data_IF_478540252962
#
_entry.id   IF_478540252962
#
_cell.length_a   1.000
_cell.length_b   1.000
_cell.length_c   1.000
_cell.angle_alpha   90.00
_cell.angle_beta   90.00
_cell.angle_gamma   90.00
#
_symmetry.space_group_name_H-M   'P 1'
#
loop_
_entity.id
_entity.type
_entity.pdbx_description
1 polymer ?
#
# COMPACT_ATOMS: atom_id res chain seq x y z
N UNK A 1 24.94 17.76 4.35
CA UNK A 1 23.62 17.28 4.72
C UNK A 1 23.38 15.21 4.52
N UNK A 2 23.86 15.37 5.75
CA UNK A 2 24.00 13.96 6.26
C UNK A 2 22.54 13.07 5.46
N UNK A 3 22.74 12.61 4.38
CA UNK A 3 21.40 11.47 4.50
C UNK A 3 21.35 10.44 5.64
N UNK A 4 20.21 10.63 6.24
CA UNK A 4 20.11 9.54 7.66
C UNK A 4 19.93 8.19 7.04
N UNK A 5 20.94 7.40 8.02
CA UNK A 5 21.21 5.99 7.61
C UNK A 5 19.62 5.18 6.87
N UNK A 6 19.31 5.10 6.22
CA UNK A 6 18.11 4.39 6.04
C UNK A 6 17.94 3.03 6.94
N UNK A 7 17.05 2.89 7.64
CA UNK A 7 16.36 2.07 8.73
C UNK A 7 16.82 0.11 7.60
N UNK A 8 17.60 -0.28 7.95
CA UNK A 8 17.82 -1.30 7.37
C UNK A 8 16.53 -2.25 7.38
N UNK A 9 15.95 -2.38 6.11
CA UNK A 9 14.48 -3.25 5.47
C UNK A 9 14.48 -4.67 6.58
N UNK A 10 13.47 -4.90 7.59
CA UNK A 10 13.32 -5.79 8.09
C UNK A 10 13.75 -7.08 7.33
N UNK A 11 14.33 -8.02 8.28
CA UNK A 11 14.98 -9.19 7.50
C UNK A 11 14.10 -10.02 6.84
N UNK A 12 14.13 -10.54 5.55
CA UNK A 12 13.22 -11.74 5.53
C UNK A 12 12.09 -12.60 6.17
N UNK A 13 12.91 -12.87 7.46
CA UNK A 13 11.91 -13.75 8.56
C UNK A 13 11.34 -12.46 9.38
N UNK A 14 11.47 -11.13 9.61
CA UNK A 14 10.20 -10.26 9.92
C UNK A 14 9.37 -10.18 9.31
N UNK A 15 9.62 -10.16 7.72
CA UNK A 15 8.25 -10.08 7.23
C UNK A 15 7.95 -11.15 7.28
N UNK A 16 8.10 -12.65 7.08
CA UNK A 16 7.48 -13.87 6.71
C UNK A 16 6.66 -13.95 8.52
N UNK A 17 7.20 -13.86 9.30
CA UNK A 17 7.05 -13.87 10.88
C UNK A 17 5.75 -12.47 10.83
N UNK A 18 5.10 -11.64 10.63
CA UNK A 18 4.52 -10.64 10.46
C UNK A 18 3.49 -10.91 9.27
N UNK A 19 3.75 -12.25 8.28
CA UNK A 19 2.46 -12.18 7.93
C UNK A 19 2.07 -13.68 8.26
N UNK A 20 2.41 -14.05 8.90
CA UNK A 20 2.20 -15.26 9.88
C UNK A 20 1.36 -14.93 10.94
N UNK A 21 1.53 -13.72 11.74
CA UNK A 21 0.84 -13.03 12.53
C UNK A 21 -0.15 -12.38 12.14
N UNK A 22 -0.40 -11.69 10.74
CA UNK A 22 -1.07 -11.31 10.00
C UNK A 22 -2.52 -11.68 9.49
N UNK A 23 -1.59 -13.22 8.85
CA UNK A 23 -2.53 -14.51 8.76
C UNK A 23 -3.03 -16.03 9.30
N UNK A 24 -3.02 -14.94 10.68
CA UNK A 24 -3.78 -16.03 11.54
C UNK A 24 -5.21 -16.45 10.88
N UNK A 25 -5.09 -18.44 10.85
CA UNK A 25 -6.24 -18.56 10.53
C UNK A 25 -8.09 -17.73 11.15
N UNK A 26 -8.59 -17.00 10.13
CA UNK A 26 -9.96 -16.08 10.85
C UNK A 26 -10.30 -17.19 11.62
N UNK A 27 -10.59 -17.24 12.75
CA UNK A 27 -11.29 -18.04 13.73
C UNK A 27 -12.68 -18.41 13.27
N UNK A 28 -12.71 -19.91 12.54
CA UNK A 28 -14.03 -20.10 11.89
C UNK A 28 -15.20 -19.69 13.37
N UNK A 29 -16.11 -18.81 13.05
CA UNK A 29 -16.70 -18.41 14.47
C UNK A 29 -17.43 -19.77 14.94
N UNK A 30 -17.24 -20.01 16.08
CA UNK A 30 -17.91 -20.73 16.96
C UNK A 30 -19.56 -20.37 17.46
N UNK A 31 -20.33 -21.08 16.46
CA UNK A 31 -21.65 -21.04 16.32
C UNK A 31 -22.20 -21.77 17.41
N UNK A 32 -22.50 -21.28 18.49
CA UNK A 32 -23.14 -21.91 19.42
C UNK A 32 -24.20 -22.20 19.27
N UNK A 33 -24.80 -23.42 19.00
CA UNK A 33 -25.58 -23.70 18.40
C UNK A 33 -27.55 -23.70 19.08
N UNK A 34 -27.36 -22.75 20.48
CA UNK A 34 -28.60 -22.65 20.96
C UNK A 34 -28.87 -21.05 20.85
N UNK A 35 -28.44 -20.09 20.65
CA UNK A 35 -29.09 -18.93 20.64
C UNK A 35 -29.48 -18.31 19.18
N UNK A 36 -30.37 -18.47 18.32
CA UNK A 36 -30.65 -19.00 17.06
C UNK A 36 -29.39 -18.29 15.98
N UNK A 37 -29.64 -19.05 14.70
CA UNK A 37 -28.50 -18.33 13.49
C UNK A 37 -29.08 -17.30 12.95
N UNK A 38 -28.78 -16.00 14.20
CA UNK A 38 -28.78 -14.82 13.81
C UNK A 38 -27.83 -13.76 14.41
N UNK A 39 -27.13 -14.65 15.49
CA UNK A 39 -25.99 -13.83 16.03
C UNK A 39 -24.32 -14.29 15.24
N UNK A 40 -23.71 -13.39 15.22
CA UNK A 40 -22.22 -13.48 15.08
C UNK A 40 -21.89 -13.02 15.95
N UNK A 41 -20.92 -13.74 16.49
CA UNK A 41 -19.72 -13.81 17.63
C UNK A 41 -18.28 -13.47 17.23
N UNK A 42 -17.99 -12.06 17.01
CA UNK A 42 -16.90 -11.64 16.09
C UNK A 42 -16.16 -10.84 17.70
N UNK A 43 -14.70 -10.66 17.61
CA UNK A 43 -14.33 -10.33 18.43
C UNK A 43 -13.55 -9.10 17.44
N UNK A 44 -13.45 -7.87 18.90
CA UNK A 44 -13.74 -6.70 18.39
C UNK A 44 -12.45 -6.26 17.32
N UNK A 45 -11.18 -6.77 17.30
CA UNK A 45 -10.20 -6.80 16.96
C UNK A 45 -10.51 -7.13 15.30
N UNK A 46 -10.89 -8.63 15.08
CA UNK A 46 -11.50 -9.08 13.50
C UNK A 46 -11.93 -8.12 13.10
N UNK A 47 -13.01 -7.52 14.08
CA UNK A 47 -14.00 -6.51 13.44
C UNK A 47 -13.69 -5.07 12.06
N UNK A 48 -12.37 -5.02 13.25
CA UNK A 48 -11.55 -3.79 13.47
C UNK A 48 -10.54 -3.73 11.93
N UNK A 49 -10.18 -5.09 11.97
CA UNK A 49 -9.23 -5.55 10.74
C UNK A 49 -10.17 -5.96 9.65
N UNK A 50 -11.15 -6.41 9.42
CA UNK A 50 -12.60 -6.94 8.44
C UNK A 50 -12.81 -5.27 7.92
N UNK A 51 -13.41 -4.02 8.73
CA UNK A 51 -13.45 -2.63 8.76
C UNK A 51 -11.84 -2.01 7.56
N UNK A 52 -10.91 -2.20 8.02
CA UNK A 52 -9.85 -1.58 7.54
C UNK A 52 -9.99 -2.24 6.30
N UNK A 53 -9.64 -3.74 6.15
CA UNK A 53 -9.64 -4.25 4.49
C UNK A 53 -10.50 -4.11 3.56
N UNK A 54 -11.67 -3.74 4.09
CA UNK A 54 -12.65 -3.23 3.40
C UNK A 54 -13.04 -1.80 2.76
N UNK A 55 -11.74 -1.25 3.48
CA UNK A 55 -11.66 0.34 3.23
C UNK A 55 -10.60 1.13 3.38
N UNK A 56 -9.52 0.83 2.07
CA UNK A 56 -8.14 1.12 1.61
C UNK A 56 -8.69 2.39 0.93
N UNK A 57 -8.04 3.42 1.76
CA UNK A 57 -8.23 4.69 0.65
C UNK A 57 -6.89 4.98 0.00
N UNK A 58 -6.65 4.74 -1.19
CA UNK A 58 -5.39 4.98 -2.09
C UNK A 58 -5.27 6.23 -2.28
N UNK A 59 -3.78 6.48 -2.29
CA UNK A 59 -3.53 8.19 -2.98
C UNK A 59 -2.62 8.30 -3.74
N UNK A 60 -3.13 9.12 -4.38
CA UNK A 60 -3.02 9.27 -5.98
C UNK A 60 -1.57 9.83 -6.08
N UNK A 61 -0.60 8.76 -6.48
CA UNK A 61 0.51 9.20 -6.80
C UNK A 61 0.70 8.31 -7.93
N UNK A 62 0.90 9.49 -9.29
CA UNK A 62 1.13 9.00 -10.55
C UNK A 62 2.29 10.35 -11.15
N UNK A 63 3.43 9.55 -11.62
CA UNK A 63 4.07 9.81 -12.25
C UNK A 63 4.93 10.00 -13.93
N UNK A 64 3.91 8.95 -14.41
CA UNK A 64 4.27 7.76 -15.83
C UNK A 64 3.23 7.26 -16.21
N UNK A 65 3.11 6.40 -17.25
CA UNK A 65 2.21 5.25 -18.26
C UNK A 65 1.20 4.58 -17.12
N UNK A 66 1.95 4.07 -16.44
CA UNK A 66 1.29 3.39 -14.75
C UNK A 66 -0.07 3.86 -14.21
N UNK A 67 0.27 5.03 -14.34
CA UNK A 67 -0.51 6.10 -13.72
C UNK A 67 -1.92 5.93 -14.80
N UNK A 68 -1.99 5.73 -15.61
CA UNK A 68 -3.45 5.73 -16.73
C UNK A 68 -3.94 4.35 -16.41
N UNK A 69 -2.99 3.33 -16.33
CA UNK A 69 -3.79 1.89 -16.20
C UNK A 69 -4.17 2.05 -14.80
N UNK A 70 -4.06 2.78 -13.41
CA UNK A 70 -4.59 2.98 -12.38
C UNK A 70 -5.77 4.19 -12.51
N UNK A 71 -5.63 4.85 -12.81
CA UNK A 71 -6.83 6.14 -13.44
C UNK A 71 -7.70 4.89 -14.48
N UNK A 72 -7.33 3.99 -15.10
CA UNK A 72 -8.47 2.95 -15.77
C UNK A 72 -9.35 2.35 -14.71
N UNK A 73 -8.42 1.91 -13.77
CA UNK A 73 -9.07 1.03 -12.49
C UNK A 73 -10.09 1.46 -11.71
N UNK A 74 -9.53 2.98 -11.59
CA UNK A 74 -10.81 3.66 -10.81
C UNK A 74 -12.38 4.33 -11.78
N UNK A 75 -11.72 4.10 -13.46
CA UNK A 75 -12.89 3.79 -13.92
C UNK A 75 -14.32 3.45 -13.99
N UNK A 76 -15.39 3.66 -14.36
CA UNK A 76 -16.52 3.28 -14.30
C UNK A 76 -16.25 1.45 -15.12
N UNK A 77 -15.46 0.85 -15.67
CA UNK A 77 -15.54 -0.12 -16.09
C UNK A 77 -14.82 -1.61 -14.94
N UNK A 78 -13.99 -1.14 -14.24
CA UNK A 78 -13.50 -1.72 -12.91
C UNK A 78 -14.01 -1.64 -11.87
N UNK A 79 -14.45 0.23 -11.83
CA UNK A 79 -15.27 0.61 -10.29
C UNK A 79 -14.22 -0.20 -9.12
N UNK A 80 -13.09 0.59 -8.87
CA UNK A 80 -12.74 0.31 -7.59
C UNK A 80 -13.51 1.16 -6.24
N UNK A 81 -14.26 1.96 -6.62
CA UNK A 81 -15.09 2.80 -5.22
C UNK A 81 -15.91 1.53 -5.06
N UNK A 82 -16.39 0.69 -5.56
CA UNK A 82 -17.50 0.04 -5.24
C UNK A 82 -16.58 -1.50 -4.00
N UNK A 83 -15.06 -1.77 -4.01
CA UNK A 83 -14.72 -2.19 -3.42
C UNK A 83 -14.26 -1.61 -1.98
N UNK A 84 -14.66 -0.42 -1.90
CA UNK A 84 -13.92 0.38 -0.81
C UNK A 84 -12.69 1.46 -1.15
N UNK A 85 -12.21 1.28 -2.33
CA UNK A 85 -11.03 1.55 -2.88
C UNK A 85 -11.40 3.12 -3.10
N UNK A 86 -11.40 4.38 -2.33
CA UNK A 86 -12.06 5.52 -2.60
C UNK A 86 -10.73 6.61 -2.58
N UNK A 87 -10.03 6.55 -3.96
CA UNK A 87 -8.92 7.47 -3.98
C UNK A 87 -8.90 8.77 -3.65
N UNK A 88 -8.01 9.19 -2.74
CA UNK A 88 -7.41 10.70 -2.41
C UNK A 88 -6.20 11.27 -2.34
N UNK A 89 -6.72 12.70 -2.45
CA UNK A 89 -5.52 13.20 -3.33
C UNK A 89 -4.62 14.21 -2.02
N UNK A 90 -5.13 13.67 -0.58
CA UNK A 90 -4.42 14.48 0.36
C UNK A 90 -3.14 13.21 1.16
N UNK A 91 -2.30 13.36 1.53
CA UNK A 91 -1.89 11.96 2.26
C UNK A 91 -2.15 12.20 3.81
N UNK A 92 -2.92 13.08 4.27
CA UNK A 92 -3.75 12.95 5.35
C UNK A 92 -4.45 12.02 5.88
N UNK A 93 -5.21 11.62 4.62
CA UNK A 93 -6.89 11.18 4.27
C UNK A 93 -6.53 9.94 4.03
N UNK A 94 -5.23 9.06 3.12
CA UNK A 94 -4.73 8.00 2.36
C UNK A 94 -4.21 7.03 3.31
N UNK A 95 -4.63 5.68 3.22
CA UNK A 95 -4.59 4.95 4.04
C UNK A 95 -3.01 3.68 3.52
N UNK A 96 -2.90 4.03 2.07
CA UNK A 96 -2.31 3.01 0.96
C UNK A 96 -1.68 4.08 -0.18
N UNK A 97 -0.37 4.17 -0.12
CA UNK A 97 0.38 4.79 -1.20
C UNK A 97 0.52 3.59 -2.41
N UNK A 98 0.03 4.37 -3.88
CA UNK A 98 -0.20 3.10 -4.60
C UNK A 98 1.01 4.18 -5.67
N UNK A 99 2.18 3.97 -6.06
CA UNK A 99 3.63 4.90 -6.32
C UNK A 99 3.24 3.98 -8.02
N UNK A 100 2.67 4.45 -8.63
CA UNK A 100 2.70 4.61 -10.06
C UNK A 100 3.36 5.43 -11.51
N UNK A 101 4.21 4.33 -11.82
CA UNK A 101 4.87 5.18 -12.99
C UNK A 101 6.72 5.70 -12.75
N UNK A 102 7.18 6.18 -13.03
CA UNK A 102 8.72 6.41 -13.08
C UNK A 102 9.11 7.57 -12.12
N UNK A 103 10.27 6.70 -11.04
CA UNK A 103 10.63 7.89 -9.89
C UNK A 103 11.84 8.25 -10.29
N UNK A 104 11.67 9.74 -10.29
CA UNK A 104 12.95 10.71 -10.35
C UNK A 104 13.60 11.40 -9.46
N UNK A 105 14.80 11.09 -9.80
CA UNK A 105 15.69 11.79 -8.37
C UNK A 105 15.73 12.93 -7.81
N UNK A 106 14.77 13.96 -8.94
CA UNK A 106 14.25 15.21 -8.60
C UNK A 106 12.57 14.93 -8.12
N UNK A 107 12.26 14.21 -7.96
CA UNK A 107 10.86 13.45 -7.26
C UNK A 107 11.36 12.97 -6.02
N UNK A 108 12.32 11.87 -5.69
CA UNK A 108 12.34 11.47 -5.23
C UNK A 108 12.11 11.84 -3.57
N UNK A 109 12.45 13.51 -3.59
CA UNK A 109 12.44 14.00 -2.17
C UNK A 109 11.33 14.30 -1.45
N UNK A 110 10.51 14.45 -2.60
CA UNK A 110 8.59 14.90 -2.71
C UNK A 110 7.71 13.58 -2.25
N UNK A 111 8.26 12.63 -2.86
CA UNK A 111 7.53 11.03 -2.33
C UNK A 111 8.18 10.67 -0.82
N UNK A 112 9.36 10.64 -0.18
CA UNK A 112 9.15 10.71 0.71
C UNK A 112 9.00 11.45 2.04
N UNK A 113 8.24 12.57 1.28
CA UNK A 113 7.96 13.73 2.60
C UNK A 113 6.02 13.20 2.63
N UNK A 114 5.73 12.67 1.28
CA UNK A 114 4.15 12.20 1.25
C UNK A 114 4.01 11.24 2.03
N UNK A 115 5.26 10.30 2.01
CA UNK A 115 5.26 8.84 2.49
C UNK A 115 5.17 9.35 4.35
N UNK A 116 5.63 10.39 4.92
CA UNK A 116 5.79 11.05 6.12
C UNK A 116 4.63 10.92 6.95
N UNK A 117 3.73 12.48 5.90
CA UNK A 117 2.51 13.08 5.95
C UNK A 117 1.16 12.14 6.13
N UNK A 118 1.48 10.92 5.54
CA UNK A 118 0.70 9.50 5.77
C UNK A 118 0.15 9.29 7.35
N UNK A 119 -0.83 8.93 7.81
CA UNK A 119 -0.93 8.36 8.92
C UNK A 119 -0.87 6.95 8.79
N UNK A 120 -0.18 6.32 10.60
CA UNK A 120 -0.39 5.06 10.62
C UNK A 120 -1.96 4.32 11.29
N UNK A 121 -1.90 3.24 10.48
CA UNK A 121 -0.88 2.60 9.60
C UNK A 121 -1.04 2.67 8.22
N UNK A 122 0.46 2.66 7.83
CA UNK A 122 0.32 3.50 6.05
C UNK A 122 0.35 1.41 5.31
N UNK A 123 0.53 1.46 4.08
CA UNK A 123 0.93 0.44 2.94
C UNK A 123 0.85 1.32 1.78
N UNK A 124 2.32 0.57 1.01
CA UNK A 124 3.02 1.16 0.13
C UNK A 124 2.86 -0.33 -1.30
N UNK A 125 2.31 0.28 -1.98
CA UNK A 125 2.35 -0.79 -3.88
C UNK A 125 3.33 0.10 -4.20
N UNK A 126 3.92 -0.81 -5.33
CA UNK A 126 5.00 0.04 -6.29
C UNK A 126 4.68 -0.72 -7.32
N UNK A 127 3.60 -0.37 -8.23
CA UNK A 127 3.17 -0.50 -9.49
C UNK A 127 3.55 -0.40 -10.77
N UNK A 128 4.41 -1.19 -11.50
CA UNK A 128 4.68 -1.02 -12.94
C UNK A 128 6.59 -1.12 -12.54
N UNK A 129 7.22 -1.75 -13.65
CA UNK A 129 8.21 -2.07 -13.80
C UNK A 129 9.63 -1.03 -13.50
N UNK A 130 9.04 0.46 -13.66
CA UNK A 130 9.72 1.48 -13.39
C UNK A 130 9.77 1.67 -12.05
N UNK A 131 8.70 1.35 -11.25
CA UNK A 131 8.61 1.71 -9.61
C UNK A 131 9.31 0.22 -9.10
N UNK A 132 9.53 -0.82 -9.33
CA UNK A 132 10.02 -2.16 -9.15
C UNK A 132 11.66 -1.89 -9.28
N UNK A 133 12.33 -1.92 -10.25
CA UNK A 133 13.38 -1.85 -10.58
C UNK A 133 13.96 -0.85 -11.65
N UNK A 134 12.99 0.51 -12.22
CA UNK A 134 13.91 0.69 -12.90
C UNK A 134 13.28 1.00 -13.93
N UNK A 135 12.83 -0.37 -14.30
CA UNK A 135 12.59 -0.76 -15.86
C UNK A 135 13.30 -0.51 -17.06
N UNK A 136 12.80 0.38 -18.30
CA UNK A 136 13.48 0.47 -19.00
C UNK A 136 14.47 1.65 -18.44
N UNK A 137 14.84 2.29 -17.63
CA UNK A 137 15.40 3.20 -17.26
C UNK A 137 16.83 2.55 -16.42
N UNK A 138 16.87 1.51 -16.19
CA UNK A 138 17.39 0.90 -15.23
C UNK A 138 19.06 0.62 -15.24
N UNK A 139 19.57 0.56 -16.92
CA UNK A 139 20.57 0.79 -17.43
C UNK A 139 21.26 2.00 -17.69
N UNK A 140 20.25 2.78 -17.90
CA UNK A 140 21.65 4.12 -18.53
C UNK A 140 21.21 5.23 -18.30
N UNK A 141 19.73 5.92 -16.95
CA UNK A 141 19.23 7.31 -16.57
C UNK A 141 20.46 7.03 -15.34
N UNK A 142 21.12 8.02 -15.62
CA UNK A 142 20.94 8.79 -14.49
C UNK A 142 20.45 9.59 -13.29
N UNK A 143 18.90 9.62 -13.90
CA UNK A 143 17.82 10.87 -13.07
C UNK A 143 16.67 9.71 -12.85
N UNK A 144 16.70 8.32 -13.05
CA UNK A 144 15.57 7.38 -12.63
C UNK A 144 16.40 6.92 -10.96
N UNK A 145 15.23 6.79 -10.30
CA UNK A 145 15.31 5.83 -9.26
C UNK A 145 15.28 4.74 -9.31
N UNK A 146 16.40 3.49 -9.13
CA UNK A 146 16.02 2.20 -9.70
C UNK A 146 15.56 1.55 -8.46
N UNK A 147 14.20 1.61 -8.48
CA UNK A 147 13.13 1.14 -7.40
C UNK A 147 12.85 2.20 -6.45
N UNK A 148 11.63 1.73 -5.67
CA UNK A 148 10.98 2.84 -4.57
C UNK A 148 11.19 2.12 -3.51
N UNK A 149 11.62 1.17 -3.34
CA UNK A 149 12.22 0.44 -2.04
C UNK A 149 13.07 0.99 -1.69
N UNK A 150 14.15 1.71 -2.48
CA UNK A 150 15.30 2.32 -1.89
C UNK A 150 14.62 3.37 -1.14
N UNK A 151 13.82 4.00 -1.65
CA UNK A 151 13.28 5.39 -0.92
C UNK A 151 12.47 5.24 0.20
N UNK A 152 11.56 4.56 -0.04
CA UNK A 152 10.43 4.16 1.27
C UNK A 152 10.44 2.71 1.56
N UNK A 153 9.96 2.19 2.68
CA UNK A 153 9.46 0.87 2.81
C UNK A 153 8.41 0.35 1.57
N UNK A 154 8.70 -0.84 0.88
CA UNK A 154 7.16 -0.99 0.04
C UNK A 154 6.99 -2.91 0.50
N UNK A 155 5.52 -2.74 0.72
CA UNK A 155 4.82 -4.39 1.39
C UNK A 155 4.72 -5.42 0.27
#
# INVERSE_FOLDING_TARGET
MELNPLKKSPSSEAVRNLREASCGPVGTPTVTNDLSENIILTSLEDLHNWARLSSLWPLLYGTACCFIEFAALIGSRFDFDRFGLVPRSSPRQADLLIVAGTVTMKMAPALVRLYEQMPDPKYVIAMGACTITGGMFSADSTTAVRGVDKLIPVD
#
